data_IF_296394366869
#
_entry.id   IF_296394366869
#
_cell.length_a   1.000
_cell.length_b   1.000
_cell.length_c   1.000
_cell.angle_alpha   90.00
_cell.angle_beta   90.00
_cell.angle_gamma   90.00
#
_symmetry.space_group_name_H-M   'P 1'
#
loop_
_entity.id
_entity.type
_entity.pdbx_description
1 polymer ?
#
# COMPACT_ATOMS: atom_id res chain seq x y z
N UNK A 1 -11.73 -43.99 36.28
CA UNK A 1 -10.94 -43.93 35.49
C UNK A 1 -11.68 -43.37 34.44
N UNK A 2 -12.90 -42.99 33.92
CA UNK A 2 -13.56 -42.50 33.19
C UNK A 2 -13.84 -41.02 33.66
N UNK A 3 -13.74 -40.34 35.07
CA UNK A 3 -13.49 -39.28 35.05
C UNK A 3 -12.05 -38.34 35.13
N UNK A 4 -10.81 -39.20 34.94
CA UNK A 4 -9.98 -38.59 34.72
C UNK A 4 -10.01 -38.53 33.34
N UNK A 5 -10.50 -39.35 32.41
CA UNK A 5 -10.49 -39.38 31.03
C UNK A 5 -11.15 -38.41 30.82
N UNK A 6 -12.46 -38.01 31.46
CA UNK A 6 -13.30 -37.19 31.08
C UNK A 6 -12.63 -35.68 31.54
N UNK A 7 -11.81 -34.96 32.11
CA UNK A 7 -11.05 -33.96 32.45
C UNK A 7 -9.90 -33.73 31.35
N UNK A 8 -9.01 -34.60 31.31
CA UNK A 8 -8.22 -34.57 29.71
C UNK A 8 -9.02 -34.00 28.53
N UNK A 9 -9.68 -34.83 28.31
CA UNK A 9 -10.56 -34.24 26.96
C UNK A 9 -11.45 -33.18 26.81
N UNK A 10 -11.77 -32.47 27.85
CA UNK A 10 -11.99 -30.99 28.33
C UNK A 10 -11.18 -30.27 28.58
N UNK A 11 -10.19 -30.48 29.01
CA UNK A 11 -8.75 -29.21 28.81
C UNK A 11 -8.00 -29.21 27.29
N UNK A 12 -8.18 -29.81 26.62
CA UNK A 12 -7.48 -30.30 25.30
C UNK A 12 -8.76 -29.76 24.70
N UNK A 13 -10.17 -30.06 24.50
CA UNK A 13 -10.70 -28.79 23.64
C UNK A 13 -10.58 -27.73 23.72
N UNK A 14 -10.85 -26.95 25.11
CA UNK A 14 -10.37 -26.00 25.83
C UNK A 14 -9.48 -25.59 24.75
N UNK A 15 -7.73 -25.47 25.08
CA UNK A 15 -7.09 -25.86 23.92
C UNK A 15 -6.84 -25.59 22.60
N UNK A 16 -7.23 -26.26 22.25
CA UNK A 16 -7.80 -26.26 20.02
C UNK A 16 -8.74 -25.01 20.50
N UNK A 17 -10.27 -24.79 20.99
CA UNK A 17 -11.09 -23.65 21.08
C UNK A 17 -9.80 -22.34 20.98
N UNK A 18 -9.18 -21.97 21.43
CA UNK A 18 -8.51 -20.97 21.76
C UNK A 18 -7.39 -20.82 20.61
N UNK A 19 -6.75 -21.45 20.86
CA UNK A 19 -6.21 -21.94 19.33
C UNK A 19 -6.49 -21.12 17.74
N UNK A 20 -7.34 -22.44 17.89
CA UNK A 20 -8.57 -21.76 16.48
C UNK A 20 -8.54 -19.89 16.15
N UNK A 21 -8.93 -19.33 17.14
CA UNK A 21 -9.13 -17.73 16.99
C UNK A 21 -8.00 -16.91 17.39
N UNK A 22 -7.12 -17.43 17.67
CA UNK A 22 -6.01 -17.03 17.61
C UNK A 22 -5.33 -17.20 16.16
N UNK A 23 -4.91 -18.13 15.67
CA UNK A 23 -4.54 -18.65 14.49
C UNK A 23 -5.68 -17.83 13.37
N UNK A 24 -6.89 -17.66 13.27
CA UNK A 24 -7.57 -16.36 12.52
C UNK A 24 -7.61 -14.99 12.45
N UNK A 25 -7.02 -14.59 13.82
CA UNK A 25 -6.75 -13.74 14.12
C UNK A 25 -5.53 -12.97 13.22
N UNK A 26 -4.36 -13.71 13.84
CA UNK A 26 -2.84 -13.65 12.72
C UNK A 26 -3.20 -14.01 11.60
N UNK A 27 -3.93 -14.52 11.33
CA UNK A 27 -3.60 -14.78 9.22
C UNK A 27 -4.22 -13.63 8.74
N UNK A 28 -5.65 -13.03 9.60
CA UNK A 28 -6.26 -11.59 9.55
C UNK A 28 -5.17 -10.67 9.56
N UNK A 29 -4.72 -10.10 9.87
CA UNK A 29 -3.24 -9.19 9.92
C UNK A 29 -2.37 -9.54 9.39
N UNK A 30 -1.83 -10.95 9.02
CA UNK A 30 -1.02 -11.39 8.09
C UNK A 30 -1.41 -10.67 6.62
N UNK A 31 -2.97 -10.78 6.02
CA UNK A 31 -3.58 -10.30 5.21
C UNK A 31 -3.18 -8.94 4.48
N UNK A 32 -3.66 -8.37 5.81
CA UNK A 32 -3.81 -6.74 6.19
C UNK A 32 -2.01 -6.54 5.89
N UNK A 33 -1.16 -6.94 6.93
CA UNK A 33 0.06 -6.39 6.21
C UNK A 33 0.54 -6.60 5.17
N UNK A 34 0.18 -7.84 4.21
CA UNK A 34 0.69 -8.33 3.04
C UNK A 34 -0.03 -7.22 2.03
N UNK A 35 -0.92 -6.67 2.05
CA UNK A 35 -1.85 -5.93 1.26
C UNK A 35 -1.64 -4.31 1.24
N UNK A 36 -1.09 -4.13 2.94
CA UNK A 36 -0.35 -2.35 2.98
C UNK A 36 1.41 -2.64 1.73
N UNK A 37 1.85 -3.63 2.23
CA UNK A 37 3.01 -3.64 1.50
C UNK A 37 3.16 -3.59 0.48
N UNK A 38 2.16 -4.41 -0.42
CA UNK A 38 1.77 -4.45 -2.08
C UNK A 38 1.27 -2.79 -2.77
N UNK A 39 0.53 -2.31 -1.35
CA UNK A 39 0.25 -1.26 -1.85
C UNK A 39 1.07 0.03 -1.86
N UNK A 40 2.04 -0.12 -0.71
CA UNK A 40 3.52 0.61 -0.82
C UNK A 40 4.02 0.37 -1.82
N UNK A 41 4.55 -0.95 -2.38
CA UNK A 41 5.43 -0.91 -3.65
C UNK A 41 4.71 -0.56 -4.96
N UNK A 42 2.82 -0.13 -4.99
CA UNK A 42 2.50 -0.19 -6.19
C UNK A 42 2.84 1.65 -5.92
N UNK A 43 2.81 1.71 -5.38
CA UNK A 43 2.80 3.40 -5.05
C UNK A 43 4.31 4.18 -5.30
N UNK A 44 5.19 3.17 -4.48
CA UNK A 44 6.97 3.17 -4.95
C UNK A 44 7.19 3.25 -6.94
N UNK A 45 6.62 2.70 -7.18
CA UNK A 45 6.38 2.12 -8.89
C UNK A 45 5.79 3.65 -9.16
N UNK A 46 4.74 3.37 -9.04
CA UNK A 46 4.01 5.56 -9.20
C UNK A 46 5.16 6.71 -9.06
N UNK A 47 5.80 6.07 -7.88
CA UNK A 47 6.79 7.32 -7.77
C UNK A 47 7.36 7.30 -8.67
N UNK A 48 8.11 6.47 -9.31
CA UNK A 48 9.75 6.36 -10.15
C UNK A 48 8.64 6.73 -11.87
N UNK A 49 7.49 6.12 -11.57
CA UNK A 49 7.12 6.92 -13.53
C UNK A 49 7.05 8.53 -13.22
N UNK A 50 6.23 8.93 -12.28
CA UNK A 50 6.22 10.16 -11.92
C UNK A 50 7.46 10.76 -11.94
N UNK A 51 8.63 10.63 -11.30
CA UNK A 51 9.83 11.16 -11.42
C UNK A 51 10.11 11.04 -13.18
N UNK A 52 10.13 10.13 -13.79
CA UNK A 52 10.85 10.11 -15.01
C UNK A 52 10.15 10.95 -16.33
N UNK A 53 8.34 11.16 -15.91
CA UNK A 53 8.00 12.61 -16.01
C UNK A 53 8.51 14.04 -15.92
N UNK A 54 8.87 13.97 -14.65
CA UNK A 54 9.48 15.24 -14.35
C UNK A 54 10.54 15.36 -15.03
N UNK A 55 11.33 14.45 -15.54
CA UNK A 55 12.51 14.59 -15.83
C UNK A 55 12.22 14.34 -17.81
N UNK A 56 11.49 14.27 -17.85
CA UNK A 56 11.24 13.96 -19.28
C UNK A 56 10.67 15.61 -20.15
N UNK A 57 11.13 16.26 -21.17
CA UNK A 57 10.98 17.57 -21.61
C UNK A 57 9.35 17.69 -22.00
N UNK A 58 8.67 18.57 -21.90
CA UNK A 58 7.02 18.83 -22.82
C UNK A 58 6.81 18.52 -23.67
N UNK A 59 8.10 18.77 -25.08
CA UNK A 59 7.78 18.73 -26.19
C UNK A 59 7.38 16.96 -26.64
N UNK A 60 7.89 16.10 -25.33
CA UNK A 60 7.66 14.30 -25.64
C UNK A 60 6.35 13.88 -24.72
N UNK A 61 5.79 15.26 -24.42
CA UNK A 61 4.00 14.77 -23.32
C UNK A 61 4.95 14.42 -21.66
N UNK A 62 6.26 15.53 -21.37
CA UNK A 62 6.52 15.42 -19.94
C UNK A 62 6.28 16.51 -19.26
N UNK A 63 6.69 16.81 -18.11
CA UNK A 63 6.79 17.62 -16.77
C UNK A 63 7.71 18.62 -16.88
N UNK A 64 8.74 18.80 -17.78
CA UNK A 64 9.64 19.46 -18.25
C UNK A 64 9.97 20.29 -16.98
N UNK A 65 10.67 19.62 -15.65
CA UNK A 65 10.86 19.76 -13.96
C UNK A 65 9.79 20.57 -13.50
N UNK A 66 8.11 19.53 -13.57
CA UNK A 66 7.38 20.48 -13.25
C UNK A 66 6.24 18.83 -12.86
N UNK A 67 5.67 18.57 -11.89
CA UNK A 67 4.89 17.42 -11.65
C UNK A 67 3.38 18.20 -12.30
N UNK A 68 3.34 19.26 -12.63
CA UNK A 68 2.25 19.79 -13.20
C UNK A 68 1.54 19.30 -14.33
N UNK A 69 -0.06 19.09 -14.28
CA UNK A 69 -0.46 18.39 -14.97
C UNK A 69 -0.46 16.48 -15.20
N UNK A 70 0.31 16.13 -13.93
CA UNK A 70 0.53 14.91 -14.21
C UNK A 70 -0.84 13.90 -13.98
N UNK A 71 -1.19 13.47 -14.60
CA UNK A 71 -2.25 12.35 -14.72
C UNK A 71 -2.22 10.80 -14.93
N UNK A 72 -3.40 10.07 -14.29
CA UNK A 72 -3.04 8.25 -14.95
C UNK A 72 -2.68 8.08 -15.61
N UNK A 73 -2.16 8.63 -16.89
CA UNK A 73 -1.87 8.47 -18.61
C UNK A 73 -0.63 8.23 -17.97
N UNK A 74 -0.17 9.07 -17.39
CA UNK A 74 1.41 8.81 -17.65
C UNK A 74 2.25 8.28 -16.37
N UNK A 75 1.46 7.30 -15.50
CA UNK A 75 1.83 6.08 -14.70
C UNK A 75 1.80 5.13 -15.75
N UNK A 76 2.91 4.18 -16.44
CA UNK A 76 2.82 3.19 -17.38
C UNK A 76 3.22 1.53 -16.58
N UNK A 77 3.94 1.45 -15.47
CA UNK A 77 3.99 0.17 -14.46
C UNK A 77 3.12 0.00 -13.84
N UNK A 78 1.62 0.37 -13.31
CA UNK A 78 0.58 0.06 -12.84
C UNK A 78 -0.40 0.73 -13.20
N UNK A 79 -1.93 -0.44 -13.23
CA UNK A 79 -3.33 0.55 -13.31
C UNK A 79 -3.51 1.02 -12.03
N UNK A 80 -4.15 2.33 -12.44
CA UNK A 80 -4.47 2.70 -11.18
C UNK A 80 -5.88 2.40 -10.30
N UNK A 81 -6.63 1.29 -10.57
CA UNK A 81 -7.07 0.19 -9.93
C UNK A 81 -6.63 -1.42 -10.38
N UNK A 82 -6.04 -1.56 -9.44
CA UNK A 82 -5.49 -3.03 -9.56
C UNK A 82 -6.29 -4.03 -8.33
N UNK A 83 -5.81 -5.26 -8.61
CA UNK A 83 -5.95 -6.50 -6.90
C UNK A 83 -5.31 -6.05 -5.98
N UNK A 84 -4.49 -4.90 -5.82
CA UNK A 84 -3.87 -4.22 -4.40
C UNK A 84 -4.68 -3.42 -3.63
N UNK A 85 -5.05 -2.14 -4.42
CA UNK A 85 -6.02 -1.43 -4.16
C UNK A 85 -6.11 0.02 -5.25
N UNK A 86 -7.36 0.92 -5.38
CA UNK A 86 -6.86 2.29 -6.15
C UNK A 86 -5.81 3.10 -5.85
N UNK A 87 -5.57 4.30 -6.81
CA UNK A 87 -4.61 4.84 -6.28
C UNK A 87 -4.79 6.40 -7.41
N UNK A 88 -4.56 7.46 -6.53
CA UNK A 88 -4.88 8.86 -7.07
C UNK A 88 -3.33 9.32 -6.90
N UNK A 89 -3.57 10.54 -7.79
CA UNK A 89 -2.46 10.85 -8.13
C UNK A 89 -2.81 12.46 -8.20
N UNK A 90 -1.98 13.24 -7.64
CA UNK A 90 -1.79 15.01 -8.06
C UNK A 90 -0.68 15.69 -7.27
N UNK A 91 -0.22 15.74 -9.05
CA UNK A 91 0.89 16.64 -8.68
C UNK A 91 0.89 18.35 -8.92
N UNK A 92 1.66 19.30 -8.38
CA UNK A 92 1.72 20.48 -8.61
C UNK A 92 3.18 20.86 -8.19
N UNK A 93 3.57 21.44 -9.01
CA UNK A 93 4.88 22.10 -9.37
C UNK A 93 6.14 20.94 -8.58
N UNK A 94 6.85 21.22 -7.39
CA UNK A 94 7.62 20.23 -7.66
C UNK A 94 7.24 18.83 -6.45
N UNK A 95 5.77 19.31 -5.84
CA UNK A 95 5.39 18.29 -5.29
C UNK A 95 4.64 17.12 -5.93
N UNK A 96 4.41 16.07 -5.87
CA UNK A 96 3.75 14.82 -6.14
C UNK A 96 2.73 14.00 -4.78
N UNK A 97 2.04 13.88 -4.29
CA UNK A 97 1.08 13.38 -3.95
C UNK A 97 0.62 12.41 -4.81
N UNK A 98 0.66 10.88 -4.28
CA UNK A 98 -0.19 9.60 -4.32
C UNK A 98 -0.85 9.20 -2.85
N UNK A 99 -1.81 8.82 -3.58
CA UNK A 99 -3.00 8.11 -2.35
C UNK A 99 -3.23 7.22 -2.87
N UNK A 100 -3.03 6.29 -2.32
CA UNK A 100 -2.82 4.83 -2.21
C UNK A 100 -4.28 4.15 -1.26
N UNK A 101 -5.45 3.67 -1.30
CA UNK A 101 -6.51 2.88 -0.93
C UNK A 101 -6.17 0.85 -1.33
N UNK A 102 -5.76 0.28 -0.12
CA UNK A 102 -5.71 -0.90 -0.29
C UNK A 102 -7.40 -1.69 -0.90
N UNK A 103 -7.40 -2.92 -1.35
CA UNK A 103 -8.71 -3.54 -1.16
C UNK A 103 -9.36 -3.71 0.30
N UNK A 104 -8.15 -4.02 1.19
CA UNK A 104 -8.46 -4.22 3.26
C UNK A 104 -9.18 -2.68 3.10
N UNK A 105 -9.91 -2.24 3.18
CA UNK A 105 -10.44 -0.90 3.46
C UNK A 105 -9.84 -0.05 5.06
N UNK A 106 -9.03 -1.04 5.66
CA UNK A 106 -8.34 -0.75 6.68
C UNK A 106 -6.43 -0.16 6.52
N UNK A 107 -6.53 -0.84 4.96
CA UNK A 107 -4.94 -0.29 4.47
C UNK A 107 -5.37 1.13 3.61
N UNK A 108 -5.42 2.28 4.39
CA UNK A 108 -5.07 3.46 3.82
C UNK A 108 -3.49 4.36 3.80
N UNK A 109 -3.03 4.07 2.46
CA UNK A 109 -1.47 5.11 2.80
C UNK A 109 -1.38 6.05 1.72
N UNK A 110 -1.11 7.00 2.32
CA UNK A 110 -0.65 8.52 1.47
C UNK A 110 0.46 8.64 1.63
N UNK A 111 1.17 8.93 -0.05
CA UNK A 111 2.71 8.70 0.02
C UNK A 111 2.53 10.51 -0.54
N UNK A 112 3.75 11.45 -0.09
CA UNK A 112 3.84 12.50 -0.35
C UNK A 112 4.85 12.29 -0.64
N UNK A 113 5.74 12.64 -2.04
CA UNK A 113 6.50 12.79 -2.35
C UNK A 113 6.84 14.01 -3.03
N UNK A 114 8.30 14.90 -2.64
CA UNK A 114 8.95 16.07 -2.97
C UNK A 114 10.46 16.27 -4.00
N UNK A 115 10.33 16.48 -4.77
CA UNK A 115 11.70 16.95 -5.33
C UNK A 115 12.24 18.20 -5.38
N UNK A 116 13.44 17.58 -4.18
CA UNK A 116 14.41 18.36 -3.86
C UNK A 116 15.76 18.63 -4.52
N UNK A 117 16.43 19.19 -4.59
CA UNK A 117 18.09 19.25 -5.25
C UNK A 117 18.64 18.16 -4.94
N UNK A 118 18.33 17.91 -4.02
CA UNK A 118 19.37 16.05 -3.90
C UNK A 118 18.14 15.03 -4.00
N UNK A 119 17.34 14.74 -4.61
CA UNK A 119 16.73 13.96 -5.37
C UNK A 119 15.24 14.09 -4.92
N UNK A 120 14.55 12.91 -5.29
CA UNK A 120 12.93 12.99 -4.65
C UNK A 120 12.67 11.96 -3.42
N UNK A 121 12.31 13.02 -2.32
CA UNK A 121 12.13 12.89 -0.98
C UNK A 121 10.49 11.86 -0.91
N UNK A 122 10.60 10.77 -0.23
CA UNK A 122 8.99 10.11 -0.09
C UNK A 122 8.85 10.33 1.23
N UNK A 123 7.69 11.00 1.67
CA UNK A 123 7.15 10.93 3.50
C UNK A 123 5.85 10.30 3.15
N UNK A 124 5.64 9.17 4.16
CA UNK A 124 4.56 8.80 4.26
C UNK A 124 3.49 9.19 5.31
N UNK A 125 2.60 9.49 4.97
CA UNK A 125 1.39 9.52 6.12
C UNK A 125 0.31 8.30 6.05
N UNK A 126 -0.11 7.77 7.37
CA UNK A 126 -1.25 7.05 7.52
C UNK A 126 -2.65 8.45 7.29
N UNK A 127 -3.51 8.08 6.50
CA UNK A 127 -4.75 8.95 6.75
C UNK A 127 -5.72 8.94 8.76
#
# INVERSE_FOLDING_TARGET
MGQQQLLLVILVTILVGIAAVVAIDTMQESRTNSNESAVRQDILMIINDAQVYYKKPKMMDGGGGSFDGISKEHILSIEPENENGSYQISGSGNTLTVTGTGTDENVGMVATAVMTSDGLEVSWSTP
#
